data_IF_161151176184
#
_entry.id   IF_161151176184
#
_cell.length_a   1.000
_cell.length_b   1.000
_cell.length_c   1.000
_cell.angle_alpha   90.00
_cell.angle_beta   90.00
_cell.angle_gamma   90.00
#
_symmetry.space_group_name_H-M   'P 1'
#
loop_
_entity.id
_entity.type
_entity.pdbx_description
1 polymer ?
#
# COMPACT_ATOMS: atom_id res chain seq x y z
N UNK A 1 3.32 20.16 3.42
CA UNK A 1 2.78 19.70 1.84
C UNK A 1 1.84 18.43 2.49
N UNK A 2 0.25 18.92 1.81
CA UNK A 2 -0.30 17.23 2.32
C UNK A 2 -0.84 17.29 1.90
N UNK A 3 0.16 16.12 1.06
CA UNK A 3 -1.13 16.05 -0.43
C UNK A 3 -1.29 14.20 -1.32
N UNK A 4 -0.61 13.48 -0.29
CA UNK A 4 0.15 12.25 -0.96
C UNK A 4 -0.16 10.60 -0.36
N UNK A 5 -0.75 11.43 0.90
CA UNK A 5 -1.48 10.17 1.55
C UNK A 5 -2.34 9.27 1.06
N UNK A 6 -1.74 7.87 0.97
CA UNK A 6 -3.29 7.36 0.59
C UNK A 6 -3.98 6.47 1.83
N UNK A 7 -5.64 6.77 1.63
CA UNK A 7 -6.28 6.40 2.75
C UNK A 7 -6.52 4.55 2.77
N UNK A 8 -6.39 4.05 3.53
CA UNK A 8 -6.67 2.71 3.32
C UNK A 8 -8.16 2.18 3.53
N UNK A 9 -8.66 2.89 4.34
CA UNK A 9 -10.58 3.41 3.78
C UNK A 9 -10.85 3.65 2.62
N UNK A 10 -10.64 4.71 1.94
CA UNK A 10 -10.65 5.32 0.92
C UNK A 10 -10.05 5.26 0.00
N UNK A 11 -9.48 3.62 -0.55
CA UNK A 11 -8.60 4.02 -1.87
C UNK A 11 -8.75 5.00 -3.19
N UNK A 12 -7.86 5.50 -3.16
CA UNK A 12 -8.14 6.26 -4.69
C UNK A 12 -8.50 5.28 -5.86
N UNK A 13 -9.49 5.17 -6.82
CA UNK A 13 -9.93 4.27 -8.32
C UNK A 13 -8.79 4.82 -9.02
N UNK A 14 -8.74 6.10 -9.22
CA UNK A 14 -7.21 6.59 -10.61
C UNK A 14 -6.24 7.39 -9.93
N UNK A 15 -5.26 7.01 -9.62
CA UNK A 15 -4.87 5.43 -10.36
C UNK A 15 -5.27 4.47 -9.08
N UNK A 16 -5.65 3.07 -9.93
CA UNK A 16 -5.89 2.22 -8.84
C UNK A 16 -4.94 1.61 -7.81
N UNK A 17 -5.23 1.64 -6.84
CA UNK A 17 -4.30 1.52 -5.59
C UNK A 17 -4.01 -0.24 -5.60
N UNK A 18 -3.28 -1.09 -5.50
CA UNK A 18 -2.75 -2.46 -5.31
C UNK A 18 -2.52 -2.55 -4.10
N UNK A 19 -2.74 -3.07 -2.72
CA UNK A 19 -1.85 -2.68 -1.35
C UNK A 19 -1.54 -4.22 -1.18
N UNK A 20 -0.61 -4.45 -0.51
CA UNK A 20 0.23 -5.40 -0.75
C UNK A 20 0.95 -5.26 0.50
N UNK A 21 1.63 -6.58 0.82
CA UNK A 21 2.17 -6.79 2.31
C UNK A 21 3.38 -7.73 1.57
N UNK A 22 4.60 -6.23 1.33
CA UNK A 22 6.07 -7.12 0.32
C UNK A 22 7.01 -7.40 1.83
N UNK A 23 7.31 -8.42 1.68
CA UNK A 23 8.56 -9.07 2.27
C UNK A 23 9.72 -8.78 1.98
N UNK A 24 10.37 -8.01 2.54
CA UNK A 24 11.54 -7.53 2.13
C UNK A 24 12.61 -8.00 3.26
N UNK A 25 13.69 -8.68 2.86
CA UNK A 25 14.72 -9.60 3.73
C UNK A 25 15.50 -8.57 4.53
N UNK A 26 15.69 -8.81 5.71
CA UNK A 26 16.20 -8.47 6.65
C UNK A 26 15.18 -7.72 7.65
N UNK A 27 14.69 -6.56 7.02
CA UNK A 27 13.31 -5.98 7.47
C UNK A 27 12.29 -6.59 8.03
N UNK A 28 11.69 -7.57 7.09
CA UNK A 28 10.44 -8.29 7.73
C UNK A 28 9.16 -8.11 6.34
N UNK A 29 8.11 -8.16 6.26
CA UNK A 29 7.22 -7.77 5.88
C UNK A 29 6.51 -6.09 6.15
N UNK A 30 6.49 -5.46 4.98
CA UNK A 30 5.78 -4.34 4.97
C UNK A 30 5.03 -4.03 3.86
N UNK A 31 3.95 -3.36 4.80
CA UNK A 31 2.33 -3.00 4.19
C UNK A 31 2.50 -1.76 3.45
N UNK A 32 1.94 -1.92 2.29
CA UNK A 32 2.07 -1.01 1.30
C UNK A 32 1.08 -1.00 0.34
N UNK A 33 0.67 0.82 -0.11
CA UNK A 33 -0.20 1.58 -0.16
C UNK A 33 -0.86 0.70 -1.78
N UNK A 34 0.42 0.47 -2.51
CA UNK A 34 0.60 0.02 -3.89
C UNK A 34 1.81 -0.24 -3.74
N UNK A 35 1.93 -1.13 -4.93
CA UNK A 35 3.42 -1.96 -5.82
C UNK A 35 3.63 -1.72 -7.00
N UNK A 36 4.72 -1.84 -7.91
CA UNK A 36 4.53 -1.57 -9.11
C UNK A 36 5.98 -2.19 -9.49
N UNK A 37 6.14 -3.39 -10.11
CA UNK A 37 7.05 -4.19 -10.68
C UNK A 37 7.38 -3.18 -12.12
N UNK A 38 8.46 -2.67 -12.03
CA UNK A 38 9.36 -2.26 -13.19
C UNK A 38 10.15 -3.18 -14.31
N UNK A 39 10.42 -2.75 -15.06
CA UNK A 39 11.15 -3.71 -16.29
C UNK A 39 12.13 -3.99 -16.24
N UNK A 40 13.19 -3.25 -15.48
CA UNK A 40 14.34 -3.63 -14.61
C UNK A 40 14.20 -4.99 -13.36
N UNK A 41 13.25 -5.07 -13.09
CA UNK A 41 13.16 -6.54 -12.16
C UNK A 41 12.88 -5.76 -10.79
N UNK A 42 12.73 -4.38 -10.67
CA UNK A 42 12.73 -3.45 -9.14
C UNK A 42 11.59 -3.65 -9.08
N UNK A 43 11.41 -3.03 -7.74
CA UNK A 43 9.93 -3.12 -7.02
C UNK A 43 9.81 -1.50 -6.57
N UNK A 44 8.82 -0.64 -7.82
CA UNK A 44 8.28 0.54 -6.58
C UNK A 44 7.56 0.20 -5.70
N UNK A 45 7.26 0.72 -4.56
CA UNK A 45 6.53 0.54 -3.76
C UNK A 45 6.02 1.86 -3.21
N UNK A 46 4.88 2.02 -2.83
CA UNK A 46 4.53 3.29 -2.40
C UNK A 46 3.76 2.67 -0.95
N UNK A 47 4.28 3.77 -0.12
CA UNK A 47 3.93 3.83 1.22
C UNK A 47 2.20 4.33 1.37
N UNK A 48 1.56 4.13 2.89
CA UNK A 48 0.64 4.72 3.11
C UNK A 48 0.37 6.24 3.50
N UNK A 49 1.63 6.64 3.78
CA UNK A 49 1.92 8.24 3.97
C UNK A 49 2.69 8.80 2.61
N UNK A 50 1.87 8.34 1.66
CA UNK A 50 2.51 8.68 0.00
C UNK A 50 3.45 8.58 -0.51
N UNK A 51 4.91 8.06 0.53
CA UNK A 51 6.43 8.46 0.36
C UNK A 51 7.01 7.13 -1.15
N UNK A 52 7.42 7.27 -2.16
CA UNK A 52 7.37 5.67 -2.86
C UNK A 52 9.18 5.71 -3.00
N UNK A 53 9.13 4.31 -2.61
CA UNK A 53 10.85 3.63 -2.35
C UNK A 53 10.75 2.68 -3.72
N UNK A 54 12.08 2.74 -3.80
CA UNK A 54 12.30 1.56 -5.30
C UNK A 54 13.13 0.77 -4.26
N UNK A 55 12.36 -0.73 -4.49
CA UNK A 55 13.26 -2.10 -3.80
C UNK A 55 13.75 -2.77 -4.81
N UNK A 56 14.93 -2.85 -4.72
CA UNK A 56 15.61 -4.06 -5.65
C UNK A 56 15.43 -5.32 -5.52
N UNK A 57 15.51 -5.84 -6.58
CA UNK A 57 15.14 -7.39 -6.63
C UNK A 57 15.47 -8.12 -5.65
N UNK A 58 16.52 -8.08 -5.32
CA UNK A 58 17.72 -9.07 -4.32
C UNK A 58 16.85 -8.94 -2.92
N UNK A 59 16.27 -7.79 -2.81
CA UNK A 59 16.10 -7.10 -1.30
C UNK A 59 14.42 -7.39 -1.22
N UNK A 60 13.78 -8.19 -2.44
CA UNK A 60 12.12 -8.41 -2.34
C UNK A 60 12.26 -10.18 -2.50
N UNK A 61 11.73 -10.33 -1.16
CA UNK A 61 11.12 -12.09 -0.85
C UNK A 61 10.32 -12.15 -1.20
N UNK A 62 9.45 -11.62 -1.15
CA UNK A 62 7.62 -12.34 -1.57
C UNK A 62 7.39 -10.85 -1.77
N UNK A 63 6.22 -10.90 -2.64
CA UNK A 63 4.83 -10.02 -2.64
C UNK A 63 3.70 -10.45 -2.30
N UNK A 64 2.29 -10.30 -1.85
CA UNK A 64 0.91 -11.06 -1.45
C UNK A 64 0.31 -9.46 -1.07
N UNK A 65 -0.40 -9.39 -2.74
CA UNK A 65 -1.93 -8.66 -2.82
C UNK A 65 -2.90 -8.72 -1.52
N UNK A 66 -3.42 -7.48 -1.16
CA UNK A 66 -4.09 -7.50 -0.03
C UNK A 66 -5.78 -7.56 -0.85
N UNK A 67 -6.61 -8.27 -0.39
CA UNK A 67 -7.98 -7.54 -1.21
C UNK A 67 -8.63 -6.70 -0.46
N UNK A 68 -8.71 -6.13 -1.34
CA UNK A 68 -9.63 -4.89 -1.59
C UNK A 68 -11.36 -5.30 -1.64
N UNK A 69 -12.60 -4.24 -1.20
CA UNK A 69 -13.84 -4.44 -1.54
C UNK A 69 -14.64 -3.51 -1.72
N UNK A 70 -15.22 -3.82 -2.67
CA UNK A 70 -15.80 -2.19 -3.15
C UNK A 70 -17.17 -1.93 -2.31
N UNK A 71 -17.61 -0.68 -1.56
CA UNK A 71 -18.59 -0.34 -0.74
C UNK A 71 -19.39 0.88 -1.11
N UNK A 72 -20.42 1.26 -0.23
CA UNK A 72 -20.98 2.55 -0.89
C UNK A 72 -22.37 2.01 -1.70
N UNK A 73 -23.19 3.04 -2.21
CA UNK A 73 -24.09 3.08 -3.05
C UNK A 73 -23.52 3.83 -4.29
N UNK A 74 -24.12 3.50 -5.35
CA UNK A 74 -24.26 4.48 -7.01
C UNK A 74 -24.99 5.37 -6.80
N UNK A 75 -26.04 5.52 -5.98
CA UNK A 75 -26.91 6.67 -5.54
C UNK A 75 -26.52 8.06 -4.66
N UNK A 76 -25.08 6.91 -3.76
CA UNK A 76 -24.64 7.91 -3.26
C UNK A 76 -23.50 9.08 -4.12
N UNK A 77 -23.78 10.35 -3.44
CA UNK A 77 -23.07 11.56 -4.14
C UNK A 77 -21.29 11.65 -4.01
N UNK A 78 -21.14 10.90 -3.32
CA UNK A 78 -19.77 10.35 -3.47
C UNK A 78 -19.06 9.00 -4.20
N UNK A 79 -20.27 8.26 -4.54
CA UNK A 79 -20.16 6.97 -4.97
C UNK A 79 -19.91 5.69 -4.96
N UNK A 80 -19.43 4.82 -5.11
CA UNK A 80 -18.38 3.78 -4.65
C UNK A 80 -17.11 4.06 -4.40
N UNK A 81 -17.00 4.07 -3.26
CA UNK A 81 -15.57 3.12 -2.75
C UNK A 81 -15.06 2.30 -2.72
N UNK A 82 -13.41 2.37 -2.50
CA UNK A 82 -12.57 1.01 -2.12
C UNK A 82 -12.00 1.09 -1.22
N UNK A 83 -12.14 0.11 -0.19
CA UNK A 83 -11.25 0.30 0.67
C UNK A 83 -10.07 -1.60 0.66
N UNK A 84 -9.64 -1.43 1.91
CA UNK A 84 -8.40 -2.47 2.51
C UNK A 84 -10.34 -3.88 3.11
N UNK A 85 -10.05 -5.27 2.40
CA UNK A 85 -11.36 -5.89 3.10
C UNK A 85 -11.27 -6.65 3.95
N UNK A 86 -10.28 -6.81 5.05
CA UNK A 86 -9.65 -7.52 6.03
C UNK A 86 -9.33 -6.64 6.99
N UNK A 87 -10.16 -6.80 8.32
CA UNK A 87 -10.39 -5.88 9.23
C UNK A 87 -8.55 -5.50 10.32
N UNK A 88 -8.61 -6.94 10.54
CA UNK A 88 -7.18 -6.97 11.39
C UNK A 88 -5.84 -5.87 10.54
N UNK A 89 -6.15 -6.67 8.94
CA UNK A 89 -5.20 -5.56 7.87
C UNK A 89 -5.22 -4.23 7.99
N UNK A 90 -7.02 -3.64 8.67
CA UNK A 90 -7.56 -2.70 8.41
C UNK A 90 -6.51 -2.14 9.87
N UNK A 91 -6.72 -2.39 10.98
CA UNK A 91 -6.35 -2.10 11.84
C UNK A 91 -4.58 -1.97 12.25
N UNK A 92 -3.93 -2.82 10.95
CA UNK A 92 -2.23 -2.71 10.92
C UNK A 92 -2.04 -1.53 9.81
N UNK A 93 -3.02 -1.30 9.37
CA UNK A 93 -2.94 -0.38 8.52
C UNK A 93 -2.56 1.00 9.02
N UNK A 94 -3.42 1.31 10.25
CA UNK A 94 -3.51 2.21 10.70
C UNK A 94 -2.83 2.60 12.02
N UNK A 95 -2.62 1.87 12.58
CA UNK A 95 -1.05 1.43 13.16
C UNK A 95 0.44 1.74 13.02
N UNK A 96 0.66 1.27 11.65
CA UNK A 96 1.22 1.59 10.71
C UNK A 96 1.39 3.15 10.77
N UNK A 97 0.41 3.42 10.33
CA UNK A 97 -0.21 5.15 10.29
C UNK A 97 0.24 5.97 11.74
N UNK A 98 0.65 5.46 12.78
CA UNK A 98 0.77 5.74 13.73
C UNK A 98 2.40 5.12 14.30
N UNK A 99 3.14 4.51 13.79
CA UNK A 99 4.34 3.89 13.85
C UNK A 99 5.50 4.42 12.75
N UNK A 100 4.88 4.66 11.65
CA UNK A 100 5.78 4.78 10.30
C UNK A 100 6.81 3.99 9.86
N UNK A 101 6.51 2.78 9.86
CA UNK A 101 7.74 1.60 9.39
C UNK A 101 8.05 1.97 8.24
N UNK A 102 8.95 3.05 7.95
CA UNK A 102 9.73 3.53 6.73
C UNK A 102 10.90 2.44 6.19
N UNK A 103 10.58 1.83 5.40
CA UNK A 103 11.14 1.03 3.76
C UNK A 103 12.40 1.39 3.93
N UNK A 104 13.47 1.36 4.53
CA UNK A 104 14.80 1.36 4.28
C UNK A 104 15.37 1.20 3.67
N UNK A 105 15.61 1.87 2.05
CA UNK A 105 16.52 1.42 0.92
C UNK A 105 18.11 1.14 0.93
N UNK A 106 18.72 0.89 2.16
CA UNK A 106 20.30 0.86 2.33
C UNK A 106 21.18 0.58 0.89
N UNK A 107 21.57 2.09 0.68
CA UNK A 107 22.70 1.62 -0.53
C UNK A 107 23.30 0.53 -1.12
#
# INVERSE_FOLDING_TARGET
MNGDRVDPENLPQNPRYTPALVQVRKQGPVYVADYQTLQSGWVRVTEWEGHRVKLPPHKVAAIREVRTETYGSRSDPEGLKVRVADDERREQASADESAGMAVVADD
#
